data_IF_555600510766
#
_entry.id   IF_555600510766
#
_cell.length_a   1.000
_cell.length_b   1.000
_cell.length_c   1.000
_cell.angle_alpha   90.00
_cell.angle_beta   90.00
_cell.angle_gamma   90.00
#
_symmetry.space_group_name_H-M   'P 1'
#
loop_
_entity.id
_entity.type
_entity.pdbx_description
1 polymer ?
#
# COMPACT_ATOMS: atom_id res chain seq x y z
N UNK A 1 -7.23 -26.08 -17.87
CA UNK A 1 -6.72 -24.97 -17.10
C UNK A 1 -9.01 -24.62 -16.34
N UNK A 2 -8.85 -24.68 -15.35
CA UNK A 2 -9.49 -24.68 -14.94
C UNK A 2 -9.61 -23.28 -13.59
N UNK A 3 -9.95 -22.32 -13.99
CA UNK A 3 -9.89 -21.21 -12.92
C UNK A 3 -11.02 -21.68 -11.43
N UNK A 4 -10.48 -21.26 -10.24
CA UNK A 4 -11.43 -21.92 -9.16
C UNK A 4 -11.46 -20.57 -8.27
N UNK A 5 -10.45 -19.62 -8.24
CA UNK A 5 -10.80 -18.35 -7.48
C UNK A 5 -10.60 -17.17 -8.21
N UNK A 6 -11.10 -15.93 -8.08
CA UNK A 6 -10.24 -15.00 -8.83
C UNK A 6 -10.94 -13.72 -7.69
N UNK A 7 -10.42 -12.95 -7.39
CA UNK A 7 -10.51 -11.99 -6.08
C UNK A 7 -9.70 -10.87 -6.68
N UNK A 8 -9.86 -9.37 -6.81
CA UNK A 8 -9.39 -7.79 -6.89
C UNK A 8 -8.79 -7.38 -5.74
N UNK A 9 -7.62 -7.04 -5.38
CA UNK A 9 -7.37 -5.94 -4.52
C UNK A 9 -8.33 -4.84 -3.71
N UNK A 10 -7.97 -4.53 -2.68
CA UNK A 10 -9.56 -3.63 -2.00
C UNK A 10 -9.27 -1.64 -3.44
N UNK A 11 -8.30 -1.90 -4.17
CA UNK A 11 -7.92 -0.74 -4.48
C UNK A 11 -7.80 -1.07 -6.17
N UNK A 12 -8.36 -1.99 -7.05
CA UNK A 12 -8.60 -2.20 -8.41
C UNK A 12 -7.01 -2.13 -8.82
N UNK A 13 -6.12 -2.87 -8.29
CA UNK A 13 -4.61 -2.79 -8.77
C UNK A 13 -4.02 -4.03 -8.84
N UNK A 14 -4.27 -4.49 -7.94
CA UNK A 14 -4.23 -6.33 -8.07
C UNK A 14 -5.04 -7.34 -8.15
N UNK A 15 -5.03 -8.24 -8.96
CA UNK A 15 -5.99 -9.57 -9.00
C UNK A 15 -5.44 -10.99 -8.53
N UNK A 16 -5.57 -11.28 -7.69
CA UNK A 16 -5.18 -13.00 -7.25
C UNK A 16 -6.42 -14.12 -8.27
N UNK A 17 -5.97 -14.55 -9.24
CA UNK A 17 -6.00 -16.07 -9.71
C UNK A 17 -5.70 -17.22 -9.38
N UNK A 18 -7.01 -18.03 -9.14
CA UNK A 18 -6.25 -19.46 -8.42
C UNK A 18 -6.45 -20.48 -9.38
N UNK A 19 -5.65 -21.39 -9.69
CA UNK A 19 -6.27 -22.05 -11.20
C UNK A 19 -5.65 -23.87 -10.94
N UNK A 20 -6.41 -24.62 -10.80
CA UNK A 20 -6.17 -25.95 -11.34
C UNK A 20 -6.15 -25.91 -13.18
N UNK A 21 -3.86 -26.29 -13.02
CA UNK A 21 -3.90 -27.07 -14.18
C UNK A 21 -3.86 -28.87 -14.39
N UNK A 22 -3.26 -28.79 -15.80
CA UNK A 22 -3.58 -30.50 -15.93
C UNK A 22 -2.81 -31.67 -14.90
N UNK A 23 -1.55 -31.09 -14.17
CA UNK A 23 -0.28 -31.13 -13.71
C UNK A 23 -0.31 -30.73 -12.27
N UNK A 24 -0.70 -29.51 -11.63
CA UNK A 24 -0.82 -28.92 -10.53
C UNK A 24 -1.74 -27.47 -10.63
N UNK A 25 -2.61 -26.72 -9.27
CA UNK A 25 -2.38 -26.07 -9.04
C UNK A 25 -1.88 -25.03 -8.32
N UNK A 26 -2.33 -23.90 -9.04
CA UNK A 26 -0.95 -22.49 -8.61
C UNK A 26 -2.33 -21.20 -8.13
N UNK A 27 -1.27 -20.35 -7.76
CA UNK A 27 -1.91 -19.34 -7.19
C UNK A 27 -1.24 -18.28 -7.86
N UNK A 28 -1.49 -17.13 -8.64
CA UNK A 28 -1.11 -16.14 -9.94
C UNK A 28 -1.36 -15.14 -9.16
N UNK A 29 -0.69 -14.00 -8.81
CA UNK A 29 -0.96 -12.17 -8.56
C UNK A 29 -0.50 -11.66 -9.84
N UNK A 30 -1.17 -10.99 -10.43
CA UNK A 30 -1.10 -9.77 -11.27
C UNK A 30 -1.03 -8.48 -10.23
N UNK A 31 0.23 -7.36 -10.87
CA UNK A 31 0.01 -6.13 -10.31
C UNK A 31 0.08 -5.06 -11.64
N UNK A 32 -0.73 -4.29 -11.39
CA UNK A 32 -1.25 -3.13 -12.20
C UNK A 32 0.25 -2.40 -12.08
N UNK A 33 0.62 -0.99 -12.52
CA UNK A 33 0.09 -0.89 -14.10
C UNK A 33 1.24 -2.29 -15.34
N UNK A 34 2.18 -2.63 -15.06
CA UNK A 34 3.21 -3.45 -15.67
C UNK A 34 2.40 -5.09 -16.01
N UNK A 35 1.75 -5.15 -15.20
CA UNK A 35 0.80 -6.69 -15.36
C UNK A 35 2.04 -7.61 -14.48
N UNK A 36 2.95 -7.49 -14.26
CA UNK A 36 3.81 -8.53 -13.83
C UNK A 36 3.28 -9.66 -12.06
N UNK A 37 3.68 -11.02 -13.39
CA UNK A 37 2.71 -11.86 -12.91
C UNK A 37 3.93 -12.54 -11.77
N UNK A 38 3.44 -12.70 -10.54
CA UNK A 38 3.79 -13.63 -9.49
C UNK A 38 2.91 -14.89 -9.64
N UNK A 39 3.76 -16.17 -9.19
CA UNK A 39 3.20 -17.32 -9.14
C UNK A 39 3.64 -18.31 -7.86
N UNK A 40 2.57 -19.12 -7.24
CA UNK A 40 3.25 -19.83 -6.28
C UNK A 40 2.47 -20.93 -6.43
N UNK A 41 3.47 -21.97 -6.54
CA UNK A 41 2.64 -23.61 -6.85
C UNK A 41 1.97 -23.79 -5.07
N UNK A 42 1.03 -24.38 -5.47
CA UNK A 42 0.26 -24.99 -4.45
C UNK A 42 0.59 -26.41 -3.49
N UNK A 43 0.06 -27.35 -4.65
CA UNK A 43 0.03 -28.85 -4.83
C UNK A 43 0.06 -29.55 -6.34
N UNK A 44 0.63 -30.91 -6.38
CA UNK A 44 0.34 -31.31 -7.51
C UNK A 44 -1.17 -31.91 -7.57
N UNK A 45 -1.19 -31.94 -8.69
CA UNK A 45 -2.58 -33.18 -9.16
C UNK A 45 -2.19 -33.96 -9.80
N UNK A 46 -1.00 -34.35 -10.39
CA UNK A 46 -0.27 -36.02 -10.84
C UNK A 46 0.70 -35.81 -9.63
N UNK A 47 1.43 -37.89 -9.60
CA UNK A 47 2.68 -37.89 -8.82
C UNK A 47 3.49 -37.21 -9.48
N UNK A 48 4.17 -36.60 -8.08
CA UNK A 48 5.64 -35.66 -8.16
C UNK A 48 6.98 -36.68 -8.92
N UNK A 49 7.14 -35.52 -9.80
CA UNK A 49 8.47 -36.22 -10.23
C UNK A 49 9.86 -35.92 -9.97
N UNK A 50 10.50 -36.94 -10.17
CA UNK A 50 11.96 -36.43 -9.68
C UNK A 50 12.61 -35.67 -10.15
N UNK A 51 12.17 -34.87 -10.70
CA UNK A 51 12.73 -33.36 -11.44
C UNK A 51 12.25 -32.52 -12.13
N UNK A 52 12.37 -31.49 -11.94
CA UNK A 52 11.47 -30.02 -12.73
C UNK A 52 11.74 -30.58 -14.10
N UNK A 53 10.43 -30.40 -14.54
CA UNK A 53 10.13 -30.46 -15.88
C UNK A 53 10.85 -28.63 -17.05
N UNK A 54 11.74 -28.64 -17.09
CA UNK A 54 12.19 -27.66 -17.44
C UNK A 54 11.70 -27.15 -19.23
N UNK A 55 11.68 -27.96 -19.80
CA UNK A 55 11.34 -28.07 -21.33
C UNK A 55 9.76 -28.15 -21.46
N UNK A 56 9.01 -28.45 -20.27
CA UNK A 56 7.25 -28.28 -20.18
C UNK A 56 7.52 -26.73 -19.68
N UNK A 57 7.88 -25.82 -18.69
CA UNK A 57 7.80 -24.89 -18.03
C UNK A 57 8.14 -23.64 -19.00
N UNK A 58 9.56 -24.15 -20.06
CA UNK A 58 9.78 -23.05 -21.45
C UNK A 58 8.40 -22.83 -22.59
N UNK A 59 7.95 -23.97 -22.38
CA UNK A 59 6.89 -24.29 -23.15
C UNK A 59 5.71 -23.72 -23.07
N UNK A 60 5.13 -22.94 -21.22
CA UNK A 60 4.45 -22.58 -20.83
C UNK A 60 3.28 -23.10 -19.97
N UNK A 61 3.60 -24.51 -19.89
CA UNK A 61 3.18 -25.45 -18.91
C UNK A 61 3.94 -25.37 -17.48
N UNK A 62 2.86 -25.33 -16.24
CA UNK A 62 2.59 -25.20 -15.31
C UNK A 62 3.41 -26.12 -14.63
N UNK A 63 4.55 -26.23 -14.04
CA UNK A 63 4.77 -27.88 -14.05
C UNK A 63 4.50 -28.21 -12.63
N UNK A 64 4.76 -29.54 -11.99
CA UNK A 64 4.80 -30.19 -10.95
C UNK A 64 5.72 -29.65 -10.13
N UNK A 65 5.82 -29.56 -8.94
CA UNK A 65 7.05 -29.67 -8.01
C UNK A 65 7.57 -30.77 -7.75
N UNK A 66 8.69 -31.00 -7.90
CA UNK A 66 9.50 -32.19 -7.54
C UNK A 66 9.29 -32.77 -6.67
N UNK A 67 9.44 -34.52 -6.40
CA UNK A 67 9.27 -35.35 -5.10
C UNK A 67 10.03 -34.63 -3.52
N UNK A 68 10.69 -34.36 -4.27
CA UNK A 68 11.88 -33.72 -2.78
C UNK A 68 11.89 -32.62 -2.13
N UNK A 69 10.62 -31.60 -3.04
CA UNK A 69 10.35 -30.49 -2.31
C UNK A 69 8.63 -30.55 -2.29
N UNK A 70 8.18 -31.68 -1.85
CA UNK A 70 6.60 -31.88 -2.01
C UNK A 70 5.94 -32.79 -0.47
N UNK A 71 5.49 -32.22 -0.10
CA UNK A 71 5.06 -32.91 1.47
C UNK A 71 4.39 -33.97 1.38
N UNK A 72 3.67 -34.42 -0.09
CA UNK A 72 3.21 -35.97 -0.40
C UNK A 72 3.53 -35.82 -1.77
N UNK A 73 4.36 -37.38 -1.98
CA UNK A 73 4.62 -37.16 -3.48
C UNK A 73 3.13 -37.55 -4.49
N UNK A 74 2.17 -38.01 -3.74
CA UNK A 74 0.78 -38.60 -4.91
C UNK A 74 0.02 -37.13 -4.92
N UNK A 75 -0.74 -37.52 -6.12
CA UNK A 75 -1.54 -36.59 -6.76
C UNK A 75 -2.58 -36.17 -5.54
N UNK A 76 -2.56 -34.64 -5.20
CA UNK A 76 -3.56 -33.98 -4.20
C UNK A 76 -4.70 -33.97 -5.10
N UNK A 77 -6.04 -33.44 -4.27
CA UNK A 77 -7.33 -33.74 -4.95
C UNK A 77 -7.19 -31.56 -5.26
N UNK A 78 -8.18 -31.38 -5.94
CA UNK A 78 -8.84 -30.15 -6.00
C UNK A 78 -9.44 -29.67 -5.18
N UNK A 79 -8.96 -28.25 -4.87
CA UNK A 79 -9.93 -28.19 -3.52
C UNK A 79 -11.17 -27.89 -4.29
N UNK A 80 -12.24 -27.65 -2.70
CA UNK A 80 -13.39 -26.97 -3.25
C UNK A 80 -13.39 -25.75 -3.26
N UNK A 81 -13.99 -24.85 -4.28
CA UNK A 81 -14.15 -23.80 -4.86
C UNK A 81 -14.89 -22.73 -3.92
N UNK A 82 -16.15 -23.48 -3.65
CA UNK A 82 -17.04 -22.47 -2.47
C UNK A 82 -15.93 -22.54 -0.92
N UNK A 83 -15.20 -23.22 -1.01
CA UNK A 83 -14.71 -22.88 0.59
C UNK A 83 -13.40 -22.29 0.26
N UNK A 84 -12.74 -22.06 -0.65
CA UNK A 84 -11.72 -20.92 -0.99
C UNK A 84 -12.18 -19.63 -0.91
N UNK A 85 -11.14 -19.26 -0.09
CA UNK A 85 -11.02 -17.23 -0.05
C UNK A 85 -9.76 -16.96 0.08
N UNK A 86 -9.51 -15.58 -0.12
CA UNK A 86 -8.32 -15.01 0.07
C UNK A 86 -8.37 -14.10 1.07
N UNK A 87 -7.33 -13.54 1.50
CA UNK A 87 -7.06 -12.52 2.46
C UNK A 87 -5.99 -11.44 2.01
N UNK A 88 -5.99 -10.47 1.69
CA UNK A 88 -5.00 -9.14 1.52
C UNK A 88 -4.57 -9.17 2.82
N UNK A 89 -3.43 -8.29 2.39
CA UNK A 89 -2.92 -7.07 3.41
C UNK A 89 -3.42 -6.14 3.64
N UNK A 90 -3.54 -5.23 4.14
CA UNK A 90 -4.01 -3.74 4.49
C UNK A 90 -3.49 -2.79 2.87
N UNK A 91 -2.14 -2.75 2.77
CA UNK A 91 -1.68 -2.39 1.36
C UNK A 91 -2.07 -3.19 0.55
N UNK A 92 -2.61 -4.03 -0.31
CA UNK A 92 -3.43 -4.91 -1.28
C UNK A 92 -1.93 -5.12 -1.81
N UNK A 93 -1.19 -5.34 -1.38
CA UNK A 93 0.22 -5.74 -2.39
C UNK A 93 0.60 -7.26 -1.92
N UNK A 94 0.54 -8.13 -0.98
CA UNK A 94 0.24 -9.50 -0.88
C UNK A 94 -0.92 -10.20 -0.58
N UNK A 95 -0.91 -11.33 -0.88
CA UNK A 95 -2.03 -12.18 -0.26
C UNK A 95 -1.82 -13.84 0.21
N UNK A 96 -3.00 -14.36 0.49
CA UNK A 96 -2.76 -15.32 1.16
C UNK A 96 -4.06 -15.97 0.88
N UNK A 97 -4.18 -17.50 0.51
CA UNK A 97 -5.37 -18.18 -0.13
C UNK A 97 -5.72 -19.12 1.47
N UNK A 98 -7.13 -19.47 1.49
CA UNK A 98 -7.27 -20.25 2.46
C UNK A 98 -8.11 -21.44 1.68
N UNK A 99 -8.87 -22.57 2.63
CA UNK A 99 -9.30 -23.29 2.21
C UNK A 99 -10.42 -23.64 3.32
N UNK A 100 -11.48 -23.21 3.60
CA UNK A 100 -11.70 -23.02 5.09
C UNK A 100 -11.28 -22.05 6.14
N UNK A 101 -10.26 -22.85 7.10
CA UNK A 101 -9.49 -21.85 7.73
C UNK A 101 -8.00 -22.40 7.94
N UNK A 102 -8.01 -22.99 6.77
CA UNK A 102 -6.72 -23.80 6.21
C UNK A 102 -6.03 -23.57 5.45
N UNK A 103 -4.93 -22.16 5.80
CA UNK A 103 -4.10 -21.72 5.16
C UNK A 103 -2.95 -22.76 3.95
N UNK A 104 -3.39 -22.13 2.62
CA UNK A 104 -2.47 -22.84 1.70
C UNK A 104 -1.73 -23.06 1.22
N UNK A 105 -1.11 -21.18 0.75
CA UNK A 105 -0.49 -20.51 0.22
C UNK A 105 -0.34 -19.04 0.12
N UNK A 106 0.86 -18.34 0.09
CA UNK A 106 1.30 -17.05 0.76
C UNK A 106 2.29 -16.65 -0.66
N UNK A 107 1.72 -15.77 -1.39
CA UNK A 107 2.57 -14.54 -2.09
C UNK A 107 2.40 -13.15 -1.04
N UNK A 108 3.81 -12.65 -0.52
CA UNK A 108 3.95 -11.86 0.10
C UNK A 108 4.44 -10.36 -0.55
N UNK A 109 4.54 -9.53 -0.17
CA UNK A 109 5.10 -8.45 -1.36
C UNK A 109 5.93 -8.20 -1.83
N UNK A 110 6.85 -9.15 -1.28
CA UNK A 110 8.31 -8.64 -1.73
C UNK A 110 8.49 -10.33 -2.96
N UNK A 111 7.63 -11.25 -2.90
CA UNK A 111 7.29 -12.29 -3.83
C UNK A 111 8.17 -11.57 -5.58
N UNK A 112 8.64 -12.77 -6.38
CA UNK A 112 9.60 -12.03 -7.41
C UNK A 112 10.54 -11.90 -7.62
N UNK A 113 11.07 -11.58 -6.18
CA UNK A 113 12.48 -11.17 -6.05
C UNK A 113 13.54 -12.30 -6.07
N UNK A 114 14.47 -12.53 -6.91
CA UNK A 114 15.68 -13.63 -6.38
C UNK A 114 15.33 -14.31 -6.41
N UNK A 115 14.38 -14.93 -7.20
CA UNK A 115 13.63 -16.07 -7.13
C UNK A 115 12.89 -16.98 -6.55
N UNK A 116 11.96 -15.82 -5.31
CA UNK A 116 11.73 -16.36 -4.33
C UNK A 116 10.07 -16.02 -5.22
N UNK A 117 9.23 -16.64 -4.65
CA UNK A 117 7.79 -16.99 -5.69
C UNK A 117 6.89 -17.18 -4.58
N UNK A 118 6.67 -17.13 -2.78
CA UNK A 118 5.77 -17.44 -2.66
C UNK A 118 6.00 -18.58 -1.47
N UNK A 119 4.90 -18.89 -0.45
CA UNK A 119 5.05 -19.94 0.70
C UNK A 119 4.08 -20.87 0.22
N UNK A 120 4.10 -21.96 0.15
CA UNK A 120 2.71 -23.10 0.26
C UNK A 120 3.29 -24.06 1.44
N UNK A 121 1.64 -24.38 1.86
CA UNK A 121 1.77 -25.61 2.73
C UNK A 121 2.05 -26.93 2.39
N UNK A 122 1.96 -27.69 1.51
CA UNK A 122 2.32 -28.81 0.84
C UNK A 122 3.94 -28.34 0.29
N UNK A 123 5.08 -27.66 0.56
CA UNK A 123 5.69 -27.41 -0.17
C UNK A 123 7.15 -28.21 1.14
N UNK A 124 7.92 -28.45 0.61
CA UNK A 124 9.03 -28.96 1.38
C UNK A 124 10.65 -28.01 1.09
N UNK A 125 11.26 -27.36 2.41
CA UNK A 125 12.35 -26.76 2.10
C UNK A 125 12.13 -25.62 1.09
N UNK A 126 13.27 -24.85 0.58
CA UNK A 126 13.41 -24.01 -0.73
C UNK A 126 13.26 -24.53 -1.82
N UNK A 127 12.09 -24.85 -2.47
CA UNK A 127 11.78 -25.30 -4.01
C UNK A 127 11.80 -23.72 -4.99
N UNK A 128 11.94 -24.62 -6.14
CA UNK A 128 12.08 -23.27 -7.14
C UNK A 128 10.49 -23.15 -7.42
N UNK A 129 9.74 -23.68 -6.80
CA UNK A 129 8.40 -22.87 -7.16
C UNK A 129 7.40 -22.23 -6.09
N UNK A 130 7.96 -23.09 -5.11
CA UNK A 130 7.55 -22.40 -3.61
C UNK A 130 8.39 -22.69 -2.43
N UNK A 131 8.27 -22.00 -1.77
CA UNK A 131 9.19 -21.97 -0.06
C UNK A 131 7.91 -22.93 0.56
N UNK A 132 8.45 -23.83 1.30
CA UNK A 132 7.85 -24.20 3.06
C UNK A 132 7.49 -23.64 3.90
N UNK A 133 5.74 -23.67 3.56
CA UNK A 133 5.17 -22.46 5.07
C UNK A 133 5.46 -23.10 5.91
N UNK A 134 6.18 -22.96 7.18
CA UNK A 134 6.64 -23.42 8.48
C UNK A 134 5.34 -23.07 9.75
N UNK A 135 4.88 -23.71 10.58
CA UNK A 135 4.23 -23.18 11.21
C UNK A 135 4.87 -21.87 12.03
N UNK A 136 6.34 -21.56 12.28
CA UNK A 136 6.15 -20.42 12.64
C UNK A 136 7.11 -19.16 12.44
N UNK A 137 6.59 -19.15 10.29
CA UNK A 137 6.37 -18.27 10.14
C UNK A 137 5.60 -16.90 10.00
N UNK A 138 6.05 -15.73 10.21
CA UNK A 138 6.03 -14.85 10.96
C UNK A 138 4.51 -14.03 9.96
N UNK A 139 4.51 -14.38 8.55
CA UNK A 139 3.53 -14.11 7.98
C UNK A 139 1.90 -14.95 8.17
N UNK A 140 2.04 -15.90 9.06
CA UNK A 140 0.81 -16.16 9.70
C UNK A 140 0.25 -15.49 10.49
N UNK A 141 0.65 -15.09 11.31
CA UNK A 141 0.05 -13.92 12.16
C UNK A 141 0.03 -12.90 11.54
N UNK A 142 0.19 -12.23 10.89
CA UNK A 142 0.25 -11.15 9.93
C UNK A 142 -0.68 -11.17 9.03
N UNK A 143 -1.45 -12.21 7.96
CA UNK A 143 -2.17 -12.69 7.71
C UNK A 143 -3.77 -12.21 8.80
N UNK A 144 -3.89 -13.20 9.73
CA UNK A 144 -4.52 -12.98 10.87
C UNK A 144 -5.28 -11.78 11.40
N UNK A 145 -4.36 -10.67 11.42
CA UNK A 145 -3.80 -9.54 11.82
C UNK A 145 -4.76 -8.94 10.27
N UNK A 146 -4.25 -8.85 9.22
CA UNK A 146 -5.06 -8.75 8.10
C UNK A 146 -6.60 -8.67 7.99
N UNK A 147 -6.78 -10.05 7.94
CA UNK A 147 -8.57 -10.70 8.48
C UNK A 147 -9.41 -9.78 9.61
N UNK A 148 -8.65 -9.95 11.10
CA UNK A 148 -9.15 -9.00 11.83
C UNK A 148 -9.22 -7.03 10.82
N UNK A 149 -8.36 -7.21 10.51
CA UNK A 149 -8.27 -5.51 10.17
C UNK A 149 -9.16 -5.21 9.24
N UNK A 150 -9.54 -6.41 8.06
CA UNK A 150 -10.42 -6.14 7.34
C UNK A 150 -11.99 -6.41 7.98
N UNK A 151 -11.92 -7.10 8.99
CA UNK A 151 -13.35 -7.61 9.43
C UNK A 151 -13.70 -6.01 10.46
N UNK A 152 -13.00 -5.79 11.07
CA UNK A 152 -13.35 -4.36 11.73
C UNK A 152 -14.25 -2.91 10.48
N UNK A 153 -13.47 -3.34 8.98
CA UNK A 153 -13.89 -2.76 8.16
C UNK A 153 -15.66 -2.58 7.94
N UNK A 154 -16.28 -3.56 8.15
CA UNK A 154 -17.46 -4.48 8.14
C UNK A 154 -18.09 -3.33 8.97
N UNK A 155 -17.58 -2.86 10.13
CA UNK A 155 -18.68 -2.10 11.17
C UNK A 155 -19.25 -0.63 10.34
N UNK A 156 -20.24 -0.46 10.54
CA UNK A 156 -21.14 0.55 9.86
C UNK A 156 -20.51 2.08 10.14
N UNK A 157 -20.13 2.16 11.43
CA UNK A 157 -19.33 3.49 11.88
C UNK A 157 -18.43 3.21 11.90
N UNK A 158 -17.39 2.51 10.97
CA UNK A 158 -15.81 2.45 11.02
C UNK A 158 -15.21 3.79 10.53
N UNK A 159 -15.83 4.43 9.43
CA UNK A 159 -15.26 5.39 8.58
C UNK A 159 -15.45 6.14 9.63
N UNK A 160 -17.16 7.12 10.13
CA UNK A 160 -17.61 7.97 10.89
C UNK A 160 -16.99 8.35 12.32
N UNK A 161 -16.22 7.18 13.14
CA UNK A 161 -15.28 6.95 14.61
C UNK A 161 -14.43 7.85 14.13
N UNK A 162 -13.15 6.99 12.72
CA UNK A 162 -11.85 7.15 12.60
C UNK A 162 -12.09 8.79 11.82
N UNK A 163 -12.75 9.18 11.11
CA UNK A 163 -12.78 10.19 10.88
C UNK A 163 -12.97 11.70 11.73
N UNK A 164 -14.24 11.21 12.96
CA UNK A 164 -14.22 12.31 13.72
C UNK A 164 -13.18 12.13 14.52
N UNK A 165 -12.34 11.15 15.19
CA UNK A 165 -11.51 11.03 15.75
C UNK A 165 -10.08 11.63 15.53
N UNK A 166 -9.82 11.40 14.19
CA UNK A 166 -8.74 12.01 13.47
C UNK A 166 -8.97 13.98 13.33
N UNK A 167 -9.96 14.18 13.14
CA UNK A 167 -10.56 15.57 13.29
C UNK A 167 -10.30 16.49 14.45
N UNK A 168 -11.19 15.54 15.17
CA UNK A 168 -10.49 16.51 16.50
C UNK A 168 -9.46 16.47 17.35
N UNK A 169 -8.64 15.58 16.88
CA UNK A 169 -6.73 15.49 17.11
C UNK A 169 -6.38 16.95 16.64
N UNK A 170 -6.58 17.22 14.95
CA UNK A 170 -6.15 18.78 14.49
C UNK A 170 -6.89 19.73 14.74
N UNK A 171 -8.27 19.68 15.20
CA UNK A 171 -8.54 20.60 15.77
C UNK A 171 -8.21 20.97 17.30
N UNK A 172 -7.97 20.19 18.34
CA UNK A 172 -7.27 20.23 19.23
C UNK A 172 -5.64 20.91 19.05
N UNK A 173 -4.95 20.87 17.61
CA UNK A 173 -3.69 21.09 17.51
C UNK A 173 -4.06 22.74 16.82
N UNK A 174 -4.66 22.86 16.02
CA UNK A 174 -4.73 23.97 15.23
C UNK A 174 -5.83 24.74 15.04
N UNK A 175 -6.87 24.40 15.82
CA UNK A 175 -8.22 25.25 16.12
C UNK A 175 -9.56 24.59 15.30
N UNK A 176 -10.81 24.93 14.99
CA UNK A 176 -12.06 24.51 14.62
C UNK A 176 -11.97 24.64 12.97
N UNK A 177 -11.95 23.56 12.60
CA UNK A 177 -12.53 23.19 11.32
C UNK A 177 -13.64 24.01 10.56
N UNK A 178 -13.18 24.51 9.11
CA UNK A 178 -14.21 25.38 8.89
C UNK A 178 -15.09 25.09 7.85
N UNK A 179 -14.60 23.76 6.97
CA UNK A 179 -15.11 22.67 5.92
C UNK A 179 -14.64 21.86 5.99
N UNK A 180 -15.23 20.45 5.63
CA UNK A 180 -15.19 19.11 5.01
C UNK A 180 -15.38 19.00 3.74
N UNK A 181 -14.36 18.45 3.09
CA UNK A 181 -14.73 17.88 2.04
C UNK A 181 -14.19 16.47 1.33
N UNK A 182 -15.46 15.53 0.60
CA UNK A 182 -14.89 13.71 0.04
C UNK A 182 -13.75 14.13 -0.72
N UNK A 183 -13.20 13.16 -0.63
CA UNK A 183 -11.21 13.14 -1.60
C UNK A 183 -11.91 11.54 -2.49
N UNK A 184 -12.66 10.84 -1.79
CA UNK A 184 -12.91 9.72 -2.82
C UNK A 184 -13.47 9.66 -3.73
N UNK A 185 -14.31 10.58 -4.42
CA UNK A 185 -15.07 10.39 -5.56
C UNK A 185 -16.34 9.47 -5.32
N UNK A 186 -17.19 9.36 -4.11
CA UNK A 186 -18.08 8.26 -3.50
C UNK A 186 -17.35 7.32 -3.42
N UNK A 187 -16.45 6.94 -3.64
CA UNK A 187 -15.84 5.43 -4.05
C UNK A 187 -15.01 5.22 -2.56
N UNK A 188 -14.84 3.22 -2.52
CA UNK A 188 -13.60 2.65 -1.76
C UNK A 188 -12.61 3.23 -2.12
N UNK A 189 -11.14 3.78 -1.04
CA UNK A 189 -11.76 3.85 0.51
C UNK A 189 -12.14 5.55 0.88
N UNK A 190 -13.11 5.37 1.60
CA UNK A 190 -13.58 6.76 1.97
C UNK A 190 -12.16 7.69 2.72
N UNK A 191 -12.29 8.93 2.09
CA UNK A 191 -10.76 10.14 2.29
C UNK A 191 -11.53 11.17 2.16
N UNK A 192 -11.12 12.40 3.22
CA UNK A 192 -11.52 14.13 2.77
C UNK A 192 -10.12 14.40 3.53
N UNK A 193 -10.90 15.41 2.64
CA UNK A 193 -9.84 16.33 3.39
C UNK A 193 -10.44 17.55 3.94
N UNK A 194 -9.99 18.26 5.54
CA UNK A 194 -10.50 19.10 6.19
C UNK A 194 -9.75 20.54 6.35
N UNK A 195 -10.57 21.89 6.23
CA UNK A 195 -9.90 23.22 5.98
C UNK A 195 -9.88 23.68 7.88
N UNK A 196 -8.74 24.40 8.33
CA UNK A 196 -8.72 24.83 9.44
C UNK A 196 -7.91 25.93 9.17
N UNK A 197 -8.77 27.25 9.19
CA UNK A 197 -8.10 28.34 9.54
C UNK A 197 -6.93 28.44 10.45
N UNK A 198 -6.10 29.21 10.26
CA UNK A 198 -4.54 29.61 10.78
C UNK A 198 -4.24 30.37 10.72
N UNK A 199 -4.16 31.48 11.78
CA UNK A 199 -3.39 32.55 11.44
C UNK A 199 -3.98 33.19 10.19
N UNK A 200 -3.04 33.74 9.41
CA UNK A 200 -3.41 34.59 8.41
C UNK A 200 -4.24 33.74 7.43
N UNK A 201 -4.06 32.28 7.36
CA UNK A 201 -3.60 31.38 6.03
C UNK A 201 -5.24 30.18 6.44
N UNK A 202 -4.55 29.14 5.82
CA UNK A 202 -5.74 28.10 5.99
C UNK A 202 -4.91 26.94 5.56
N UNK A 203 -4.78 25.88 6.38
CA UNK A 203 -4.11 24.48 6.67
C UNK A 203 -5.44 23.23 5.53
N UNK A 204 -4.58 22.33 4.59
CA UNK A 204 -5.22 21.52 4.36
C UNK A 204 -4.97 20.09 4.68
N UNK A 205 -5.73 19.36 5.14
CA UNK A 205 -5.59 18.14 5.84
C UNK A 205 -6.14 16.78 5.50
N UNK A 206 -5.15 16.16 5.00
CA UNK A 206 -6.36 15.02 4.85
C UNK A 206 -6.61 13.98 5.59
N UNK A 207 -7.89 13.25 5.78
CA UNK A 207 -8.47 12.61 6.74
C UNK A 207 -8.64 10.88 6.16
N UNK A 208 -7.90 10.12 6.29
CA UNK A 208 -8.34 8.50 6.22
C UNK A 208 -7.72 8.01 5.33
N UNK A 209 -6.48 8.73 4.45
CA UNK A 209 -5.47 7.91 4.13
C UNK A 209 -4.89 7.05 4.63
N UNK A 210 -4.22 7.39 6.60
CA UNK A 210 -3.86 6.40 7.38
C UNK A 210 -4.83 5.15 8.00
N UNK A 211 -6.05 5.30 7.11
CA UNK A 211 -6.63 4.03 7.66
C UNK A 211 -5.55 2.93 7.03
N UNK A 212 -5.48 3.21 5.42
CA UNK A 212 -4.91 1.94 4.46
C UNK A 212 -3.19 2.04 4.56
N UNK A 213 -2.50 0.85 4.71
CA UNK A 213 -1.19 0.88 4.81
C UNK A 213 -1.15 1.01 3.19
N UNK A 214 0.33 2.00 2.88
CA UNK A 214 0.98 2.31 1.77
C UNK A 214 1.48 0.57 1.43
N UNK A 215 1.97 0.42 -0.17
CA UNK A 215 2.45 -0.14 -0.57
C UNK A 215 3.84 -0.24 -0.20
N UNK A 216 4.83 -1.32 -0.46
CA UNK A 216 6.25 -0.69 -1.02
C UNK A 216 7.22 -0.09 0.19
N UNK A 217 6.31 -0.34 1.23
CA UNK A 217 7.09 0.80 2.44
C UNK A 217 8.02 -0.69 2.78
N UNK A 218 7.77 -2.19 2.54
CA UNK A 218 8.43 -2.88 3.37
C UNK A 218 9.79 -2.99 2.38
N UNK A 219 10.14 -3.00 1.42
CA UNK A 219 11.66 -2.77 0.95
C UNK A 219 12.32 -2.17 1.97
N UNK A 220 11.89 -1.07 2.58
CA UNK A 220 13.15 -0.33 3.39
C UNK A 220 13.32 -0.21 4.39
N UNK A 221 14.30 0.13 5.21
CA UNK A 221 14.71 -0.05 6.19
C UNK A 221 13.92 0.23 7.51
N UNK A 222 13.30 1.18 7.93
CA UNK A 222 12.54 1.25 8.41
C UNK A 222 10.86 1.21 8.59
N UNK A 223 10.52 -0.06 8.52
CA UNK A 223 9.26 -0.45 7.86
C UNK A 223 8.04 -0.61 8.20
N UNK A 224 8.23 0.00 9.40
CA UNK A 224 7.31 0.60 10.51
C UNK A 224 6.52 2.05 10.32
N UNK A 225 7.59 2.86 10.45
CA UNK A 225 7.15 4.40 10.71
C UNK A 225 6.79 4.88 9.59
N UNK A 226 6.88 4.50 8.43
CA UNK A 226 5.87 4.82 6.91
C UNK A 226 4.98 4.45 7.04
N UNK A 227 3.87 3.46 7.43
CA UNK A 227 2.84 2.60 6.72
C UNK A 227 2.28 2.92 6.65
N UNK A 228 1.72 4.28 7.57
CA UNK A 228 0.35 5.13 7.19
C UNK A 228 0.68 6.59 7.42
N UNK A 229 -0.04 7.47 6.46
CA UNK A 229 0.74 8.70 6.60
C UNK A 229 -0.70 9.29 6.75
N UNK A 230 -0.72 11.08 6.63
CA UNK A 230 -1.75 12.07 6.27
C UNK A 230 -0.90 13.04 5.66
N UNK A 231 -1.64 13.79 4.56
CA UNK A 231 -1.06 15.14 3.66
C UNK A 231 -1.59 16.14 4.52
N UNK A 232 -0.37 17.18 4.65
CA UNK A 232 -1.00 18.59 4.97
C UNK A 232 -0.28 19.54 3.83
N UNK A 233 -1.20 20.88 4.01
CA UNK A 233 -0.16 21.87 3.58
C UNK A 233 -0.92 23.18 4.39
N UNK A 234 0.02 23.72 4.61
CA UNK A 234 -0.33 25.24 5.04
C UNK A 234 -0.18 26.48 3.64
N UNK A 235 -1.31 26.92 2.97
CA UNK A 235 -1.99 27.68 2.38
C UNK A 235 -1.47 29.62 3.11
N UNK A 236 -0.52 30.05 2.71
CA UNK A 236 -0.47 31.23 3.57
C UNK A 236 -2.09 32.53 2.94
N UNK A 237 -1.80 33.34 3.42
CA UNK A 237 -3.24 34.32 3.23
C UNK A 237 -2.87 34.61 1.68
N UNK A 238 -4.13 35.30 1.14
CA UNK A 238 -4.35 36.09 0.16
C UNK A 238 -3.85 34.95 -1.13
N UNK A 239 -4.68 33.73 -0.44
CA UNK A 239 -4.50 32.83 -1.84
C UNK A 239 -6.21 32.89 -2.04
N UNK A 240 -6.51 33.47 -3.77
CA UNK A 240 -7.52 32.96 -3.84
C UNK A 240 -8.51 31.39 -3.98
N UNK A 241 -9.55 32.08 -3.55
CA UNK A 241 -10.41 30.43 -2.97
C UNK A 241 -10.77 29.58 -4.39
N UNK A 242 -10.33 29.87 -5.64
CA UNK A 242 -10.24 29.25 -6.56
C UNK A 242 -8.96 28.23 -6.43
N UNK A 243 -7.71 28.94 -6.09
CA UNK A 243 -6.26 28.55 -6.25
C UNK A 243 -6.64 27.43 -4.83
N UNK A 244 -7.32 27.76 -4.42
CA UNK A 244 -7.64 26.44 -2.81
C UNK A 244 -8.05 25.63 -3.22
N UNK A 245 -9.02 25.78 -3.75
CA UNK A 245 -9.75 24.54 -4.69
C UNK A 245 -8.86 23.79 -5.57
N UNK A 246 -8.20 24.19 -6.35
CA UNK A 246 -7.48 23.17 -7.13
C UNK A 246 -5.93 22.51 -6.43
N UNK A 247 -5.62 23.49 -5.04
CA UNK A 247 -4.68 22.39 -4.40
C UNK A 247 -5.46 21.44 -3.49
N UNK A 248 -6.56 21.34 -3.40
CA UNK A 248 -7.18 20.71 -2.75
C UNK A 248 -7.36 19.42 -3.64
N UNK A 249 -8.23 19.76 -4.89
CA UNK A 249 -7.96 18.66 -5.89
C UNK A 249 -6.53 18.10 -5.89
N UNK A 250 -5.20 18.88 -5.99
CA UNK A 250 -4.11 17.85 -6.05
C UNK A 250 -3.92 17.32 -4.76
N UNK A 251 -4.33 17.86 -3.72
CA UNK A 251 -3.81 17.16 -2.68
C UNK A 251 -5.01 15.79 -2.23
N UNK A 252 -5.69 15.47 -3.27
CA UNK A 252 -6.53 14.43 -3.06
C UNK A 252 -6.25 13.27 -3.98
N UNK A 253 -5.67 14.07 -4.75
CA UNK A 253 -4.51 13.16 -6.30
C UNK A 253 -3.43 12.57 -5.23
N UNK A 254 -3.05 13.19 -4.92
CA UNK A 254 -1.52 12.78 -3.82
C UNK A 254 -1.60 11.47 -3.30
N UNK A 255 -2.90 12.02 -2.60
CA UNK A 255 -3.47 10.81 -1.07
C UNK A 255 -3.76 9.53 -1.77
N UNK A 256 -4.45 9.46 -3.16
CA UNK A 256 -4.27 7.73 -4.00
C UNK A 256 -3.02 7.35 -4.41
N UNK A 257 -1.97 8.26 -5.10
CA UNK A 257 -0.63 7.73 -5.33
C UNK A 257 -0.35 7.13 -5.18
N UNK A 258 0.34 6.28 -3.79
CA UNK A 258 0.54 5.23 -3.17
C UNK A 258 0.49 3.70 -4.08
N UNK A 259 -1.47 3.52 -4.01
CA UNK A 259 -1.80 2.56 -4.50
C UNK A 259 -1.80 2.05 -5.76
N UNK A 260 -2.20 3.46 -6.32
CA UNK A 260 -2.35 3.63 -7.96
C UNK A 260 -0.76 3.19 -8.48
N UNK A 261 0.02 3.45 -7.92
CA UNK A 261 1.55 3.24 -8.31
C UNK A 261 2.48 1.73 -7.61
N UNK A 262 1.71 1.34 -6.58
CA UNK A 262 2.14 0.54 -5.83
C UNK A 262 3.58 1.18 -4.90
N UNK A 263 3.50 2.20 -4.73
CA UNK A 263 4.83 2.88 -3.85
C UNK A 263 4.13 3.62 -2.64
N UNK A 264 5.15 4.04 -2.10
CA UNK A 264 4.98 5.04 -1.11
C UNK A 264 5.71 6.18 -0.57
N UNK A 265 4.53 7.53 -0.30
CA UNK A 265 5.44 8.90 0.57
C UNK A 265 6.41 9.03 1.84
N UNK A 266 6.76 9.13 1.97
CA UNK A 266 7.82 9.47 3.14
C UNK A 266 8.54 10.54 3.29
N UNK A 267 8.96 11.10 4.28
CA UNK A 267 9.87 12.40 4.19
C UNK A 267 10.81 12.02 3.35
N UNK A 268 11.49 13.41 2.53
CA UNK A 268 12.14 13.74 1.45
C UNK A 268 11.72 13.06 0.43
N UNK A 269 10.28 12.93 0.11
CA UNK A 269 10.15 12.13 -1.40
C UNK A 269 9.60 13.51 -1.91
N UNK A 270 9.52 13.72 -3.76
CA UNK A 270 9.40 14.80 -4.62
C UNK A 270 8.51 14.33 -5.37
N UNK A 271 7.27 14.88 -5.33
CA UNK A 271 6.18 15.12 -6.22
C UNK A 271 5.95 16.27 -6.91
N UNK A 272 5.85 16.32 -7.77
CA UNK A 272 5.30 17.30 -8.87
C UNK A 272 3.73 17.95 -8.87
N UNK A 273 4.06 19.30 -8.47
CA UNK A 273 2.68 20.00 -8.06
C UNK A 273 2.95 21.08 -9.37
N UNK A 274 1.51 21.17 -9.66
CA UNK A 274 0.97 22.33 -10.48
C UNK A 274 0.06 22.95 -9.84
N UNK A 275 -0.12 22.73 -8.55
CA UNK A 275 -1.16 23.42 -7.77
C UNK A 275 -0.84 24.71 -6.91
N UNK A 276 0.45 24.55 -6.72
CA UNK A 276 1.29 26.06 -6.29
C UNK A 276 0.52 27.19 -6.66
N UNK A 277 0.92 27.96 -6.22
CA UNK A 277 0.31 29.76 -6.66
C UNK A 277 0.89 30.51 -7.78
N UNK A 278 2.15 30.02 -7.33
CA UNK A 278 3.90 30.54 -8.06
C UNK A 278 4.28 29.65 -8.99
N UNK A 279 3.81 29.52 -9.96
CA UNK A 279 4.19 28.81 -11.33
C UNK A 279 5.92 28.53 -10.98
N UNK A 280 6.87 29.04 -10.71
CA UNK A 280 8.05 28.77 -10.64
C UNK A 280 8.44 27.55 -9.14
N UNK A 281 7.01 27.10 -8.77
CA UNK A 281 6.89 25.98 -7.58
C UNK A 281 6.42 25.08 -8.90
N UNK A 282 7.03 24.02 -9.25
CA UNK A 282 6.57 22.73 -9.73
C UNK A 282 6.11 21.65 -9.00
N UNK A 283 7.18 21.30 -8.02
CA UNK A 283 7.29 20.46 -7.27
C UNK A 283 7.02 20.58 -5.39
N UNK A 284 6.82 19.48 -4.93
CA UNK A 284 6.12 19.73 -3.68
C UNK A 284 7.34 18.64 -2.87
N UNK A 285 8.49 19.17 -1.92
CA UNK A 285 8.83 17.88 -1.27
C UNK A 285 8.34 17.23 0.10
N UNK A 286 8.43 16.46 0.51
CA UNK A 286 7.42 15.97 2.08
C UNK A 286 8.40 15.76 3.11
N UNK A 287 7.82 16.41 4.47
CA UNK A 287 8.83 16.68 5.69
C UNK A 287 7.84 16.40 6.36
N UNK A 288 8.42 16.03 7.71
CA UNK A 288 7.57 15.70 8.63
C UNK A 288 7.21 16.75 9.61
N UNK A 289 8.00 17.87 9.68
CA UNK A 289 7.95 18.81 10.84
C UNK A 289 7.71 20.34 9.52
N UNK A 290 6.66 20.87 9.88
CA UNK A 290 6.33 21.90 9.26
C UNK A 290 7.10 23.21 9.67
N UNK A 291 7.98 23.96 9.19
CA UNK A 291 8.76 24.83 9.84
C UNK A 291 8.23 26.13 10.62
N UNK A 292 6.57 26.33 10.64
CA UNK A 292 5.96 26.86 10.89
C UNK A 292 4.84 26.82 11.92
N UNK A 293 4.89 25.38 12.16
CA UNK A 293 3.61 24.31 13.08
C UNK A 293 4.28 23.95 14.07
N UNK A 294 3.75 24.03 15.21
CA UNK A 294 3.90 22.65 16.22
C UNK A 294 3.60 21.33 15.59
N UNK A 295 4.67 20.43 16.14
CA UNK A 295 4.33 19.33 15.35
C UNK A 295 3.22 18.32 16.36
N UNK A 296 2.33 17.61 15.19
CA UNK A 296 1.21 16.83 15.95
C UNK A 296 1.43 15.35 15.91
N UNK A 297 1.30 14.88 17.10
CA UNK A 297 1.08 13.18 16.95
C UNK A 297 -0.09 12.97 16.91
N UNK A 298 -0.52 12.08 15.84
CA UNK A 298 -1.51 11.23 15.67
C UNK A 298 -1.27 9.97 16.26
N UNK A 299 -2.77 8.95 17.06
CA UNK A 299 -3.11 8.41 17.52
C UNK A 299 -2.73 7.06 16.35
N UNK A 300 -2.34 5.79 16.80
CA UNK A 300 -2.15 4.72 16.14
C UNK A 300 -3.52 4.26 15.85
N UNK A 301 -3.08 3.68 13.79
CA UNK A 301 -4.14 2.95 13.17
C UNK A 301 -3.43 1.35 13.59
N UNK A 302 -4.17 0.66 14.02
CA UNK A 302 -3.94 -0.76 14.41
C UNK A 302 -2.24 -1.23 14.39
N UNK A 303 -1.92 -0.37 15.96
CA UNK A 303 -0.80 -0.40 16.03
C UNK A 303 0.56 -0.12 15.28
N UNK A 304 0.10 0.84 14.10
CA UNK A 304 1.09 1.41 13.02
C UNK A 304 1.07 2.58 13.50
N UNK A 305 2.14 3.79 13.74
CA UNK A 305 1.91 5.42 13.93
C UNK A 305 0.90 5.79 12.59
N UNK A 306 1.06 6.83 12.94
CA UNK A 306 0.02 7.88 11.77
C UNK A 306 0.81 9.22 11.59
N UNK A 307 1.76 9.06 10.77
CA UNK A 307 2.70 10.36 10.43
C UNK A 307 1.84 11.79 9.49
N UNK A 308 2.04 12.81 9.88
CA UNK A 308 1.65 13.75 9.14
C UNK A 308 2.68 14.14 8.38
N UNK A 309 2.53 14.28 6.76
CA UNK A 309 3.43 14.83 5.81
C UNK A 309 3.23 16.01 5.21
N UNK A 310 3.71 16.73 5.67
CA UNK A 310 3.79 18.54 5.29
C UNK A 310 4.47 18.47 3.85
N UNK A 311 4.06 19.17 2.82
CA UNK A 311 4.20 19.32 1.00
C UNK A 311 4.58 21.04 1.55
N UNK A 312 5.98 21.07 1.27
CA UNK A 312 6.86 22.79 0.65
C UNK A 312 6.99 22.40 -0.54
N UNK A 313 7.16 23.78 -0.81
CA UNK A 313 7.32 24.10 -2.29
C UNK A 313 8.53 24.03 -2.79
N UNK A 314 8.89 23.69 -4.42
CA UNK A 314 10.45 23.41 -4.37
C UNK A 314 10.29 23.89 -6.03
N UNK A 315 11.72 24.76 -6.08
CA UNK A 315 11.70 24.68 -8.01
C UNK A 315 12.03 23.52 -8.59
N UNK A 316 12.30 23.90 -10.10
CA UNK A 316 13.15 22.84 -10.51
C UNK A 316 14.30 22.47 -10.05
N UNK A 317 15.17 23.41 -10.28
CA UNK A 317 16.54 23.53 -10.11
C UNK A 317 16.79 23.07 -8.40
N UNK A 318 16.31 23.11 -7.64
CA UNK A 318 15.67 22.43 -6.08
C UNK A 318 15.09 20.92 -6.35
N UNK A 319 14.28 20.94 -7.12
CA UNK A 319 13.86 19.09 -7.42
C UNK A 319 15.25 18.74 -8.03
N UNK A 320 16.34 18.98 -9.09
CA UNK A 320 16.98 18.42 -9.38
C UNK A 320 18.32 18.66 -8.46
N UNK A 321 18.57 19.30 -7.63
CA UNK A 321 19.71 19.43 -6.38
C UNK A 321 18.87 18.03 -5.36
N UNK A 322 17.92 18.18 -5.24
CA UNK A 322 17.18 16.98 -4.10
C UNK A 322 17.55 15.12 -4.54
N UNK A 323 17.36 15.42 -6.08
CA UNK A 323 17.65 13.74 -7.07
C UNK A 323 18.74 13.85 -6.96
N UNK A 324 20.06 14.67 -7.01
CA UNK A 324 21.35 14.26 -7.34
C UNK A 324 21.91 14.32 -6.18
N UNK A 325 21.50 14.84 -4.62
CA UNK A 325 22.41 14.93 -3.75
C UNK A 325 21.55 14.35 -2.16
N UNK A 326 20.53 14.38 -2.30
CA UNK A 326 19.32 13.97 -1.28
C UNK A 326 18.91 15.02 -1.01
N UNK A 327 16.99 15.03 -0.36
CA UNK A 327 16.17 16.06 0.10
C UNK A 327 17.29 16.93 0.99
N UNK A 328 17.24 16.06 2.17
CA UNK A 328 18.11 16.05 3.24
C UNK A 328 18.77 17.75 3.13
N UNK A 329 19.40 17.62 1.77
CA UNK A 329 20.56 18.99 2.07
C UNK A 329 19.49 20.21 1.12
N UNK A 330 18.29 19.70 0.66
CA UNK A 330 17.91 21.00 0.15
C UNK A 330 17.00 21.67 0.91
N UNK A 331 16.00 20.71 1.93
CA UNK A 331 14.94 21.15 3.12
C UNK A 331 16.06 21.79 3.96
N UNK A 332 16.85 21.68 4.29
CA UNK A 332 17.97 22.33 5.71
C UNK A 332 18.24 23.95 4.82
N UNK A 333 18.92 23.84 3.59
CA UNK A 333 18.95 25.64 3.07
C UNK A 333 17.50 26.41 3.05
N UNK A 334 16.29 25.14 3.02
CA UNK A 334 15.38 25.82 2.78
C UNK A 334 14.90 27.16 3.53
N UNK A 335 14.37 28.68 3.28
CA UNK A 335 13.98 29.57 3.65
C UNK A 335 12.87 28.61 5.16
N UNK A 336 12.77 29.49 6.34
CA UNK A 336 11.46 28.56 6.58
C UNK A 336 10.34 29.32 6.59
N UNK A 337 10.79 29.95 5.96
CA UNK A 337 9.23 31.00 5.61
C UNK A 337 8.69 31.34 3.97
N UNK A 338 9.62 29.74 3.03
CA UNK A 338 9.33 29.61 2.06
C UNK A 338 8.13 29.04 1.40
N UNK A 339 7.04 28.31 2.52
CA UNK A 339 5.87 27.42 2.19
C UNK A 339 5.00 29.12 2.19
N UNK A 340 5.53 30.53 2.89
CA UNK A 340 4.87 31.64 2.63
C UNK A 340 5.14 32.21 1.30
N UNK A 341 5.91 32.08 0.69
CA UNK A 341 6.19 32.29 -1.05
C UNK A 341 5.28 31.06 -1.83
N UNK A 342 4.66 30.09 -1.66
CA UNK A 342 4.21 29.07 -2.26
C UNK A 342 2.94 29.81 -3.23
#
# INVERSE_FOLDING_TARGET
MSELLESINPFDTAQVIVSAHETALYMYLRRAPDMEVTSVWIRNLRPAPEALDVEGLRRGKPPCNPRQQCRSPEAGAIPDPDALRVVWLPGGNGVALYEGDVLLAIIPPWSGQEGFNGYAREAVGTGPMAWELRPDNALIERFRDAERYWAAWEAPDFWTRHREALVRQYERAFGPSSNYYAADGGEWPPRAIVRIPHEDGVLVLTVGISLLQQPGVEGHADLGAWRRIELGAYLPGGWPEASVKRFLGYLAAQANLPWQHSTWLGPGHTVPCDAWKRASFDTTVLVEAHPALAPVRLDEVDKDPVNLLWLLPLTSDERDEAEARGSDVVVAKLNKHRWREA
#
